data_IF_010014450759
#
_entry.id   IF_010014450759
#
_cell.length_a   1.000
_cell.length_b   1.000
_cell.length_c   1.000
_cell.angle_alpha   90.00
_cell.angle_beta   90.00
_cell.angle_gamma   90.00
#
_symmetry.space_group_name_H-M   'P 1'
#
loop_
_entity.id
_entity.type
_entity.pdbx_description
1 polymer ?
#
# COMPACT_ATOMS: atom_id res chain seq x y z
N UNK A 1 -31.01 -19.92 0.00
CA UNK A 1 -29.61 -20.57 0.25
C UNK A 1 -28.62 -19.58 -0.61
N UNK A 2 -27.93 -18.31 0.11
CA UNK A 2 -26.89 -17.92 -0.21
C UNK A 2 -25.57 -18.92 0.12
N UNK A 3 -25.67 -19.71 -1.25
CA UNK A 3 -24.13 -20.04 -1.17
C UNK A 3 -23.22 -20.17 -2.05
N UNK A 4 -21.71 -19.78 -2.45
CA UNK A 4 -21.21 -18.97 -2.70
C UNK A 4 -20.62 -18.82 -4.46
N UNK A 5 -20.43 -18.60 -5.35
CA UNK A 5 -19.23 -18.61 -6.23
C UNK A 5 -18.08 -18.02 -5.46
N UNK A 6 -17.20 -18.64 -5.52
CA UNK A 6 -16.12 -18.47 -5.25
C UNK A 6 -15.82 -17.02 -5.65
N UNK A 7 -15.50 -15.46 -5.56
CA UNK A 7 -14.85 -14.74 -6.22
C UNK A 7 -13.88 -14.91 -7.12
N UNK A 8 -14.39 -14.81 -8.30
CA UNK A 8 -12.52 -15.67 -9.16
C UNK A 8 -11.62 -14.50 -8.57
N UNK A 9 -10.48 -15.28 -8.52
CA UNK A 9 -9.09 -14.88 -8.44
C UNK A 9 -8.11 -13.81 -9.27
N UNK A 10 -8.28 -12.81 -9.60
CA UNK A 10 -8.04 -12.26 -10.26
C UNK A 10 -6.04 -11.84 -10.12
N UNK A 11 -5.63 -12.39 -11.19
CA UNK A 11 -3.92 -12.52 -11.04
C UNK A 11 -3.39 -11.27 -11.36
N UNK A 12 -3.89 -10.15 -11.19
CA UNK A 12 -3.22 -8.48 -11.47
C UNK A 12 -3.48 -8.60 -10.35
N UNK A 13 -4.60 -8.14 -9.11
CA UNK A 13 -4.76 -7.99 -8.36
C UNK A 13 -4.10 -9.01 -7.34
N UNK A 14 -3.33 -9.67 -7.25
CA UNK A 14 -2.55 -10.79 -7.13
C UNK A 14 -1.53 -10.17 -6.67
N UNK A 15 -1.18 -9.70 -7.86
CA UNK A 15 0.00 -9.50 -8.55
C UNK A 15 0.56 -8.21 -7.49
N UNK A 16 -0.15 -7.11 -7.22
CA UNK A 16 -0.29 -6.07 -6.81
C UNK A 16 0.00 -6.51 -5.44
N UNK A 17 -0.81 -7.54 -4.82
CA UNK A 17 -0.66 -7.66 -2.99
C UNK A 17 0.55 -8.11 -2.85
N UNK A 18 1.09 -8.94 -3.59
CA UNK A 18 2.47 -9.22 -3.50
C UNK A 18 3.14 -8.32 -4.20
N UNK A 19 3.33 -7.67 -4.77
CA UNK A 19 4.07 -6.04 -5.10
C UNK A 19 3.90 -5.27 -3.38
N UNK A 20 2.59 -4.46 -3.25
CA UNK A 20 2.90 -3.91 -2.09
C UNK A 20 3.29 -4.60 -0.39
N UNK A 21 3.11 -5.96 -0.25
CA UNK A 21 3.57 -7.04 0.78
C UNK A 21 5.61 -6.59 0.59
N UNK A 22 5.96 -7.21 -0.07
CA UNK A 22 7.01 -6.50 -0.49
C UNK A 22 7.84 -4.95 -0.60
N UNK A 23 7.04 -4.69 -0.90
CA UNK A 23 7.04 -2.94 -0.68
C UNK A 23 7.10 -2.77 0.84
N UNK A 24 6.35 -3.19 1.44
CA UNK A 24 5.84 -3.04 3.04
C UNK A 24 7.24 -3.59 3.53
N UNK A 25 8.04 -4.59 3.11
CA UNK A 25 9.13 -5.20 3.62
C UNK A 25 10.64 -4.22 3.24
N UNK A 26 10.56 -3.90 2.30
CA UNK A 26 11.63 -3.42 1.87
C UNK A 26 11.37 -1.98 2.62
N UNK A 27 10.35 -1.46 2.71
CA UNK A 27 10.16 -0.15 3.69
C UNK A 27 10.88 -0.09 5.08
N UNK A 28 10.47 -1.62 6.12
CA UNK A 28 11.07 -1.67 7.47
C UNK A 28 12.33 -2.55 7.02
N UNK A 29 13.15 -2.92 6.15
CA UNK A 29 14.41 -2.92 5.91
C UNK A 29 15.35 -1.83 5.93
N UNK A 30 14.72 -0.88 4.60
CA UNK A 30 15.70 0.34 4.81
C UNK A 30 15.65 1.31 5.90
N UNK A 31 14.35 1.39 7.33
CA UNK A 31 14.14 2.20 7.42
C UNK A 31 15.68 1.98 8.91
N UNK A 32 16.29 0.59 8.74
CA UNK A 32 17.65 0.23 9.74
C UNK A 32 18.46 1.20 9.68
N UNK A 33 18.26 1.84 8.21
CA UNK A 33 19.69 2.72 7.65
C UNK A 33 19.28 4.07 8.74
N UNK A 34 18.19 4.53 8.90
CA UNK A 34 17.70 5.97 9.78
C UNK A 34 18.56 5.59 11.04
N UNK A 35 19.62 4.39 11.71
CA UNK A 35 20.33 4.51 12.75
C UNK A 35 21.35 5.89 12.52
N UNK A 36 21.40 5.52 11.46
CA UNK A 36 22.91 7.17 10.76
C UNK A 36 22.49 8.45 11.49
N UNK A 37 21.19 8.25 11.48
CA UNK A 37 21.05 9.83 11.20
C UNK A 37 21.17 10.40 12.94
N UNK A 38 22.01 11.30 12.92
CA UNK A 38 22.27 11.60 14.33
C UNK A 38 21.38 12.27 15.37
N UNK A 39 20.96 13.32 14.04
CA UNK A 39 19.65 14.60 15.02
C UNK A 39 18.33 14.21 14.36
N UNK A 40 17.46 13.75 14.94
CA UNK A 40 15.77 13.57 15.57
C UNK A 40 15.00 14.94 15.33
N UNK A 41 14.44 15.18 14.35
CA UNK A 41 13.17 16.23 14.59
C UNK A 41 12.33 15.76 14.93
N UNK A 42 11.37 16.31 15.15
CA UNK A 42 9.88 16.22 15.36
C UNK A 42 9.35 15.83 13.28
N UNK A 43 9.89 16.84 12.44
CA UNK A 43 9.34 16.69 11.12
C UNK A 43 10.00 15.37 10.64
N UNK A 44 11.08 15.10 11.03
CA UNK A 44 11.68 13.33 10.31
C UNK A 44 11.26 12.74 10.95
N UNK A 45 10.43 12.49 12.07
CA UNK A 45 9.62 11.23 13.16
C UNK A 45 8.39 11.67 12.20
N UNK A 46 7.76 12.53 12.19
CA UNK A 46 6.32 13.13 11.23
C UNK A 46 6.10 12.38 9.90
N UNK A 47 7.27 12.64 9.35
CA UNK A 47 7.30 12.24 7.62
C UNK A 47 7.25 10.43 7.66
N UNK A 48 8.14 10.09 8.45
CA UNK A 48 8.11 8.17 9.02
C UNK A 48 6.64 8.06 8.98
N UNK A 49 5.82 8.65 10.04
CA UNK A 49 4.56 8.15 10.53
C UNK A 49 4.01 8.12 9.40
N UNK A 50 3.29 9.52 8.61
CA UNK A 50 3.08 9.50 7.17
C UNK A 50 3.20 8.55 6.49
N UNK A 51 4.72 8.83 6.35
CA UNK A 51 4.85 7.42 4.62
C UNK A 51 4.61 6.16 5.35
N UNK A 52 4.09 5.51 6.67
CA UNK A 52 4.21 4.17 7.43
C UNK A 52 2.41 3.97 6.66
N UNK A 53 1.81 5.20 7.18
CA UNK A 53 0.32 5.57 6.92
C UNK A 53 0.11 5.67 5.69
N UNK A 54 0.70 6.09 5.25
CA UNK A 54 -0.07 5.77 3.37
C UNK A 54 0.28 4.43 2.71
N UNK A 55 1.38 3.63 3.08
CA UNK A 55 1.79 2.10 2.87
C UNK A 55 0.59 1.56 3.37
N UNK A 56 0.60 1.67 4.57
CA UNK A 56 -0.98 1.21 5.04
C UNK A 56 -2.36 1.45 4.59
N UNK A 57 -2.41 2.74 4.18
CA UNK A 57 -3.60 2.82 3.00
C UNK A 57 -3.96 2.39 1.61
N UNK A 58 -2.78 1.85 1.25
CA UNK A 58 -2.49 1.24 0.30
C UNK A 58 -2.76 -0.10 0.26
N UNK A 59 -2.27 -1.06 0.94
CA UNK A 59 -3.01 -1.77 1.43
C UNK A 59 -4.22 -2.06 1.61
N UNK A 60 -5.15 -1.02 2.30
CA UNK A 60 -6.45 -1.18 2.75
C UNK A 60 -7.34 -0.80 1.43
N UNK A 61 -7.12 0.05 0.14
CA UNK A 61 -7.38 -0.08 -0.67
C UNK A 61 -6.99 -1.57 -1.64
N UNK A 62 -6.61 -2.39 -1.22
CA UNK A 62 -6.60 -3.64 -2.32
C UNK A 62 -7.46 -4.61 -1.39
N UNK A 63 -7.66 -4.16 -0.28
CA UNK A 63 -8.76 -5.28 0.56
C UNK A 63 -9.81 -4.90 0.73
N UNK A 64 -11.21 -4.81 0.27
CA UNK A 64 -12.42 -4.31 0.13
C UNK A 64 -12.94 -4.77 1.75
N UNK A 65 -13.55 -3.95 2.37
CA UNK A 65 -14.68 -4.06 3.68
C UNK A 65 -15.57 -5.19 3.13
N UNK A 66 -16.12 -4.68 2.32
CA UNK A 66 -17.53 -5.42 2.16
C UNK A 66 -17.41 -5.75 0.15
N UNK A 67 -17.51 -6.98 -0.39
CA UNK A 67 -18.05 -7.43 -1.66
C UNK A 67 -19.18 -7.17 -2.12
N UNK A 68 -20.10 -7.29 -1.60
CA UNK A 68 -21.86 -7.13 -1.98
C UNK A 68 -22.01 -6.27 -3.00
N UNK A 69 -21.22 -5.09 -3.05
CA UNK A 69 -21.49 -4.56 -4.54
C UNK A 69 -20.29 -5.19 -5.87
N UNK A 70 -19.81 -5.62 -5.81
CA UNK A 70 -19.04 -6.34 -6.76
C UNK A 70 -19.02 -7.60 -6.62
N UNK A 71 -19.02 -7.87 -8.62
CA UNK A 71 -19.06 -9.09 -9.23
C UNK A 71 -17.79 -10.08 -9.33
N UNK A 72 -16.73 -9.36 -9.30
CA UNK A 72 -15.75 -9.68 -9.01
C UNK A 72 -14.38 -9.17 -8.21
N UNK A 73 -12.96 -9.35 -7.97
CA UNK A 73 -12.00 -8.71 -7.40
C UNK A 73 -11.11 -7.89 -9.01
N UNK A 74 -11.81 -8.31 -10.12
CA UNK A 74 -11.27 -7.44 -11.45
C UNK A 74 -12.12 -6.07 -11.27
N UNK A 75 -13.45 -6.11 -10.70
CA UNK A 75 -14.69 -5.31 -11.25
C UNK A 75 -13.72 -3.90 -9.84
N UNK A 76 -13.85 -4.84 -8.59
CA UNK A 76 -13.26 -3.89 -7.51
C UNK A 76 -12.06 -3.16 -7.88
N UNK A 77 -11.20 -4.01 -8.55
CA UNK A 77 -10.03 -3.46 -8.88
C UNK A 77 -9.96 -2.12 -9.75
N UNK A 78 -10.94 -2.13 -10.84
CA UNK A 78 -10.73 -1.39 -11.67
C UNK A 78 -11.90 0.06 -11.20
N UNK A 79 -12.63 -0.62 -10.42
CA UNK A 79 -13.69 0.64 -9.16
C UNK A 79 -12.47 1.83 -8.77
N UNK A 80 -11.59 0.55 -7.88
CA UNK A 80 -11.00 1.78 -7.24
C UNK A 80 -9.51 2.06 -7.55
N UNK A 81 -9.23 1.55 -8.92
CA UNK A 81 -7.48 1.99 -9.73
C UNK A 81 -7.07 3.15 -9.66
N UNK A 82 -7.79 4.51 -9.77
CA UNK A 82 -7.41 5.55 -9.90
C UNK A 82 -6.84 5.52 -8.06
N UNK A 83 -7.27 5.72 -7.42
CA UNK A 83 -6.88 5.89 -5.71
C UNK A 83 -5.50 5.07 -5.77
N UNK A 84 -5.68 3.81 -6.19
CA UNK A 84 -4.86 2.83 -6.04
C UNK A 84 -3.45 3.40 -6.53
N UNK A 85 -3.64 3.35 -7.60
CA UNK A 85 -1.88 3.93 -8.69
C UNK A 85 -1.80 5.66 -8.23
N UNK A 86 -3.19 6.57 -8.21
CA UNK A 86 -2.24 7.69 -7.18
C UNK A 86 -1.88 7.72 -5.92
N UNK A 87 -1.98 6.38 -4.52
CA UNK A 87 -1.23 6.49 -3.81
C UNK A 87 -0.29 6.07 -3.91
N UNK A 88 0.16 4.83 -4.79
CA UNK A 88 1.43 4.14 -5.52
C UNK A 88 2.25 5.38 -5.82
N UNK A 89 1.54 6.04 -6.48
CA UNK A 89 2.37 7.22 -6.39
C UNK A 89 2.92 8.05 -5.74
N UNK A 90 2.10 8.36 -4.63
CA UNK A 90 2.58 9.32 -3.89
C UNK A 90 3.64 8.29 -2.49
N UNK A 91 3.66 6.96 -2.88
CA UNK A 91 4.75 6.32 -2.02
C UNK A 91 5.62 6.02 -2.87
N UNK A 92 5.99 6.38 -3.93
CA UNK A 92 7.32 6.42 -4.29
C UNK A 92 7.75 7.83 -4.50
N UNK A 93 7.03 9.14 -4.44
CA UNK A 93 7.64 10.15 -4.23
C UNK A 93 8.21 9.91 -2.60
N UNK A 94 7.47 9.73 -1.73
CA UNK A 94 8.13 9.45 -0.36
C UNK A 94 9.38 8.95 -0.04
N UNK A 95 9.44 7.38 -0.88
CA UNK A 95 10.28 6.56 -0.97
C UNK A 95 11.45 7.91 -1.34
N UNK A 96 11.87 8.66 -2.45
CA UNK A 96 12.97 9.44 -3.05
C UNK A 96 12.79 10.20 -1.57
N UNK A 97 11.77 10.65 -1.06
CA UNK A 97 12.01 11.78 -0.13
C UNK A 97 13.01 10.91 1.37
N UNK A 98 12.47 10.01 1.26
CA UNK A 98 13.51 9.16 2.63
C UNK A 98 14.64 8.71 2.30
N UNK A 99 14.50 8.34 1.54
CA UNK A 99 16.41 7.64 0.82
C UNK A 99 17.36 9.24 0.81
N UNK A 100 16.70 10.44 1.11
CA UNK A 100 17.23 12.02 1.07
C UNK A 100 18.08 12.28 2.42
N UNK A 101 17.12 11.59 3.46
CA UNK A 101 17.16 11.74 4.96
C UNK A 101 18.24 11.36 5.27
#
# INVERSE_FOLDING_TARGET
VQHPGQYRLYAVHLAWVGSVLLMLVHFWWWEFGLYAIQSWTFGKYLFIIFYAITLFLLCALLFPDSMLDYTSYEDYFYSRRAWFFGLLGATYLLDIIDTLL
#
